data_IF_264356175743
#
_entry.id   IF_264356175743
#
_cell.length_a   1.000
_cell.length_b   1.000
_cell.length_c   1.000
_cell.angle_alpha   90.00
_cell.angle_beta   90.00
_cell.angle_gamma   90.00
#
_symmetry.space_group_name_H-M   'P 1'
#
loop_
_entity.id
_entity.type
_entity.pdbx_description
1 polymer ?
#
# COMPACT_ATOMS: atom_id res chain seq x y z
N UNK A 1 23.93 -45.54 -24.08
CA UNK A 1 23.08 -44.64 -25.04
C UNK A 1 22.34 -43.67 -24.92
N UNK A 2 21.35 -44.00 -23.33
CA UNK A 2 20.63 -43.14 -22.85
C UNK A 2 20.87 -42.28 -22.16
N UNK A 3 22.46 -41.90 -21.37
CA UNK A 3 22.25 -40.56 -20.50
C UNK A 3 22.99 -39.70 -21.76
N UNK A 4 23.21 -39.99 -23.31
CA UNK A 4 23.33 -38.93 -24.32
C UNK A 4 22.37 -38.86 -24.54
N UNK A 5 20.96 -39.40 -24.37
CA UNK A 5 19.94 -38.81 -25.19
C UNK A 5 19.54 -37.73 -23.91
N UNK A 6 19.25 -38.11 -22.93
CA UNK A 6 19.05 -37.40 -21.72
C UNK A 6 19.73 -35.91 -21.83
N UNK A 7 21.01 -35.95 -21.48
CA UNK A 7 21.46 -34.56 -22.41
C UNK A 7 21.32 -33.74 -23.14
N UNK A 8 20.63 -34.61 -24.51
CA UNK A 8 20.38 -34.20 -25.84
C UNK A 8 19.05 -33.00 -25.61
N UNK A 9 17.98 -34.04 -25.05
CA UNK A 9 17.14 -34.18 -24.70
C UNK A 9 16.42 -32.91 -23.79
N UNK A 10 17.23 -32.49 -22.63
CA UNK A 10 17.40 -31.47 -22.19
C UNK A 10 18.00 -30.06 -22.44
N UNK A 11 18.96 -30.63 -23.33
CA UNK A 11 19.15 -29.15 -24.24
C UNK A 11 18.05 -29.07 -25.43
N UNK A 12 17.43 -30.08 -26.46
CA UNK A 12 16.20 -29.57 -27.07
C UNK A 12 15.48 -28.70 -26.26
N UNK A 13 14.96 -29.07 -24.78
CA UNK A 13 13.77 -28.92 -24.29
C UNK A 13 14.32 -26.92 -23.81
N UNK A 14 15.54 -26.74 -23.42
CA UNK A 14 16.21 -25.66 -23.09
C UNK A 14 16.11 -24.87 -24.41
N UNK A 15 16.75 -25.02 -25.48
CA UNK A 15 16.47 -24.67 -26.75
C UNK A 15 15.14 -24.19 -27.45
N UNK A 16 14.09 -25.31 -27.01
CA UNK A 16 12.86 -24.83 -27.14
C UNK A 16 11.86 -23.91 -26.45
N UNK A 17 12.47 -23.70 -25.32
CA UNK A 17 12.02 -22.67 -24.18
C UNK A 17 12.52 -21.37 -24.19
N UNK A 18 14.01 -21.39 -24.63
CA UNK A 18 14.84 -20.64 -25.75
C UNK A 18 14.12 -19.72 -27.01
N UNK A 19 14.13 -20.70 -27.70
CA UNK A 19 13.23 -20.39 -29.72
C UNK A 19 11.94 -20.01 -28.87
N UNK A 20 10.85 -20.65 -27.81
CA UNK A 20 9.86 -19.77 -27.54
C UNK A 20 9.99 -18.46 -26.44
N UNK A 21 10.96 -18.46 -25.95
CA UNK A 21 11.17 -17.05 -25.56
C UNK A 21 11.73 -15.62 -26.33
N UNK A 22 12.74 -15.84 -27.44
CA UNK A 22 12.89 -14.73 -28.40
C UNK A 22 11.38 -14.29 -30.06
N UNK A 23 10.22 -15.52 -29.60
CA UNK A 23 9.45 -15.29 -30.76
C UNK A 23 8.23 -14.41 -29.66
N UNK A 24 8.59 -14.42 -28.33
CA UNK A 24 7.11 -13.58 -27.67
C UNK A 24 7.94 -12.51 -26.40
N UNK A 25 9.26 -12.30 -26.99
CA UNK A 25 9.96 -11.53 -25.99
C UNK A 25 9.65 -9.98 -25.73
N UNK A 26 8.29 -9.95 -26.21
CA UNK A 26 7.50 -8.24 -25.95
C UNK A 26 6.83 -8.46 -24.99
N UNK A 27 6.51 -9.77 -24.33
CA UNK A 27 5.37 -10.16 -23.89
C UNK A 27 6.12 -11.07 -22.57
N UNK A 28 6.91 -11.57 -22.47
CA UNK A 28 7.62 -12.19 -21.37
C UNK A 28 7.47 -11.08 -20.15
N UNK A 29 8.19 -9.82 -20.23
CA UNK A 29 8.03 -9.17 -19.37
C UNK A 29 6.61 -8.54 -18.40
N UNK A 30 5.30 -8.56 -19.30
CA UNK A 30 4.34 -8.20 -19.08
C UNK A 30 3.90 -9.49 -18.49
N UNK A 31 3.93 -10.82 -19.00
CA UNK A 31 3.46 -12.03 -18.02
C UNK A 31 4.17 -12.11 -16.87
N UNK A 32 5.76 -11.50 -16.85
CA UNK A 32 6.09 -12.41 -15.52
C UNK A 32 5.79 -10.89 -14.55
N UNK A 33 5.30 -9.80 -14.78
CA UNK A 33 4.75 -8.86 -14.02
C UNK A 33 3.19 -8.95 -13.72
N UNK A 34 2.57 -9.66 -14.32
CA UNK A 34 1.33 -10.14 -13.96
C UNK A 34 1.31 -11.26 -12.98
N UNK A 35 1.80 -11.74 -13.31
CA UNK A 35 1.93 -12.94 -12.51
C UNK A 35 2.61 -13.49 -11.27
N UNK A 36 3.55 -11.79 -11.23
CA UNK A 36 4.34 -11.18 -9.79
C UNK A 36 3.20 -11.08 -8.83
N UNK A 37 2.64 -10.03 -9.40
CA UNK A 37 1.54 -9.05 -8.95
C UNK A 37 0.41 -10.27 -8.69
N UNK A 38 -0.31 -11.22 -9.09
CA UNK A 38 -0.98 -12.21 -8.76
C UNK A 38 -0.40 -13.25 -7.73
N UNK A 39 1.12 -13.52 -7.87
CA UNK A 39 1.67 -14.11 -6.71
C UNK A 39 2.03 -13.06 -5.17
N UNK A 40 1.83 -12.03 -5.59
CA UNK A 40 2.30 -11.31 -4.64
C UNK A 40 0.72 -10.93 -3.77
N UNK A 41 -0.12 -10.77 -4.38
CA UNK A 41 -1.96 -10.37 -3.99
C UNK A 41 -2.24 -11.69 -3.20
N UNK A 42 -1.96 -12.89 -3.87
CA UNK A 42 -1.89 -14.11 -3.28
C UNK A 42 -1.29 -14.34 -1.68
N UNK A 43 0.10 -14.35 -1.48
CA UNK A 43 0.80 -14.14 -0.67
C UNK A 43 0.50 -13.40 0.61
N UNK A 44 0.89 -12.44 -0.07
CA UNK A 44 0.41 -11.04 0.98
C UNK A 44 -0.67 -10.42 1.30
N UNK A 45 -0.75 -10.88 2.68
CA UNK A 45 -2.44 -10.88 2.86
C UNK A 45 -2.81 -9.77 3.91
N UNK A 46 -1.42 -9.83 4.95
CA UNK A 46 -1.54 -8.77 5.61
C UNK A 46 -0.03 -8.35 6.43
N UNK A 47 -0.36 -6.63 6.19
CA UNK A 47 0.92 -5.77 6.96
C UNK A 47 1.58 -6.26 7.91
N UNK A 48 0.65 -6.72 8.96
CA UNK A 48 1.33 -7.28 10.26
C UNK A 48 2.24 -8.47 10.51
N UNK A 49 1.65 -9.35 9.34
CA UNK A 49 2.19 -10.58 9.16
C UNK A 49 3.83 -10.94 9.46
N UNK A 50 4.52 -11.32 10.63
CA UNK A 50 5.81 -11.87 10.93
C UNK A 50 5.96 -12.81 9.58
N UNK A 51 6.01 -13.53 8.59
CA UNK A 51 6.00 -14.13 7.55
C UNK A 51 6.21 -12.84 6.25
N UNK A 52 5.26 -12.15 6.21
CA UNK A 52 5.60 -10.95 5.15
C UNK A 52 6.48 -9.93 5.65
N UNK A 53 6.43 -9.61 6.36
CA UNK A 53 7.96 -8.63 6.82
C UNK A 53 9.09 -9.77 6.47
N UNK A 54 9.11 -10.89 7.04
CA UNK A 54 10.05 -11.44 6.76
C UNK A 54 10.65 -11.61 4.90
N UNK A 55 10.10 -11.67 4.37
CA UNK A 55 9.70 -12.01 3.08
C UNK A 55 9.90 -10.19 2.40
N UNK A 56 9.34 -9.79 3.09
CA UNK A 56 10.28 -8.52 2.36
C UNK A 56 11.37 -7.94 3.09
N UNK A 57 11.89 -7.90 4.21
CA UNK A 57 13.20 -7.50 4.79
C UNK A 57 13.63 -8.42 3.82
N UNK A 58 13.88 -9.84 3.65
CA UNK A 58 14.21 -10.72 2.44
C UNK A 58 14.82 -10.05 1.40
N UNK A 59 13.71 -9.51 0.50
CA UNK A 59 13.57 -8.68 -0.77
C UNK A 59 14.40 -8.00 -0.51
N UNK A 60 14.94 -6.88 0.66
CA UNK A 60 15.25 -5.77 0.55
C UNK A 60 16.96 -5.86 0.79
N UNK A 61 17.03 -7.46 1.56
CA UNK A 61 18.49 -7.22 1.65
C UNK A 61 19.09 -8.12 0.19
N UNK A 62 18.09 -8.53 -0.66
CA UNK A 62 18.85 -9.23 -1.63
C UNK A 62 19.22 -8.48 -2.85
N UNK A 63 18.02 -7.38 -2.92
CA UNK A 63 18.40 -6.12 -3.77
C UNK A 63 19.52 -5.42 -3.47
N UNK A 64 19.66 -4.81 -2.18
CA UNK A 64 20.88 -4.41 -1.99
C UNK A 64 22.11 -5.05 -2.37
N UNK A 65 21.62 -6.41 -1.91
CA UNK A 65 23.24 -7.19 -2.30
C UNK A 65 23.41 -7.27 -3.64
N UNK A 66 22.26 -7.58 -4.40
CA UNK A 66 22.23 -7.32 -6.40
C UNK A 66 22.53 -6.28 -6.60
N UNK A 67 22.43 -4.91 -6.09
CA UNK A 67 22.96 -3.98 -6.27
C UNK A 67 24.09 -4.10 -6.77
N UNK A 68 24.78 -3.93 -5.34
CA UNK A 68 26.16 -3.73 -5.15
C UNK A 68 26.91 -4.68 -5.97
N UNK A 69 26.52 -6.19 -5.98
CA UNK A 69 27.65 -7.08 -6.77
C UNK A 69 27.06 -6.75 -8.51
N UNK A 70 26.25 -5.93 -8.88
CA UNK A 70 26.07 -5.58 -10.45
C UNK A 70 26.90 -4.38 -10.80
N UNK A 71 26.89 -3.79 -9.60
CA UNK A 71 28.17 -2.21 -10.03
C UNK A 71 29.39 -2.46 -9.37
N UNK A 72 29.83 -3.59 -8.74
CA UNK A 72 31.06 -4.31 -8.61
C UNK A 72 31.45 -5.04 -9.54
N UNK A 73 30.51 -5.80 -10.46
CA UNK A 73 30.48 -6.82 -11.53
C UNK A 73 31.07 -5.94 -12.95
N UNK A 74 30.89 -4.82 -12.79
CA UNK A 74 31.21 -3.59 -13.66
C UNK A 74 32.96 -3.45 -14.35
N UNK A 75 33.34 -3.69 -12.83
CA UNK A 75 34.84 -3.03 -12.61
C UNK A 75 35.90 -4.45 -12.90
N UNK A 76 36.69 -4.45 -13.40
CA UNK A 76 37.57 -5.58 -13.64
C UNK A 76 38.40 -5.96 -12.37
N UNK A 77 38.87 -7.49 -12.06
CA UNK A 77 39.31 -8.00 -11.01
C UNK A 77 38.71 -7.44 -9.34
N UNK A 78 37.42 -6.89 -9.42
CA UNK A 78 36.80 -6.31 -8.23
C UNK A 78 36.34 -7.07 -7.33
N UNK A 79 35.40 -7.87 -7.94
CA UNK A 79 34.96 -9.62 -8.04
C UNK A 79 35.71 -10.25 -7.80
N UNK A 80 35.33 -11.41 -6.61
CA UNK A 80 36.44 -12.79 -6.67
C UNK A 80 35.37 -13.73 -8.18
N UNK A 81 36.60 -14.61 -8.52
CA UNK A 81 36.30 -15.58 -9.22
C UNK A 81 34.92 -16.38 -8.99
N UNK A 82 34.54 -16.79 -7.64
CA UNK A 82 33.19 -17.28 -7.57
C UNK A 82 31.79 -16.66 -7.81
N UNK A 83 31.91 -14.93 -7.69
CA UNK A 83 30.80 -14.38 -7.54
C UNK A 83 30.71 -13.49 -8.73
N UNK A 84 32.15 -13.45 -9.38
CA UNK A 84 32.15 -13.40 -10.32
C UNK A 84 30.72 -14.13 -11.92
N UNK A 85 31.06 -15.66 -11.88
CA UNK A 85 30.37 -16.39 -12.87
C UNK A 85 28.81 -16.21 -12.49
N UNK A 86 28.52 -15.65 -11.70
CA UNK A 86 26.92 -14.92 -11.91
C UNK A 86 26.46 -13.71 -11.82
N UNK A 87 27.44 -13.00 -12.37
CA UNK A 87 27.25 -11.60 -12.88
C UNK A 87 26.16 -11.36 -13.84
N UNK A 88 25.63 -12.20 -14.63
CA UNK A 88 24.64 -11.72 -15.61
C UNK A 88 23.81 -12.43 -14.91
N UNK A 89 23.01 -12.49 -13.62
CA UNK A 89 22.25 -12.89 -12.80
C UNK A 89 21.90 -11.64 -11.78
N UNK A 90 22.32 -10.90 -11.52
CA UNK A 90 22.57 -9.60 -10.62
C UNK A 90 21.40 -9.20 -11.16
N UNK A 91 22.07 -7.98 -12.07
CA UNK A 91 20.63 -7.35 -12.99
C UNK A 91 19.41 -7.46 -12.62
N UNK A 92 18.87 -9.09 -13.27
CA UNK A 92 17.79 -9.62 -12.95
C UNK A 92 17.14 -9.85 -11.37
N UNK A 93 18.40 -9.80 -10.49
CA UNK A 93 18.26 -9.97 -9.01
C UNK A 93 16.91 -8.61 -8.75
N UNK A 94 18.23 -7.64 -8.91
CA UNK A 94 16.99 -6.36 -8.66
C UNK A 94 16.00 -5.84 -9.52
N UNK A 95 15.84 -6.47 -10.67
CA UNK A 95 14.38 -6.54 -11.46
C UNK A 95 13.76 -7.10 -10.54
N UNK A 96 13.72 -8.69 -10.23
CA UNK A 96 12.94 -9.10 -9.09
C UNK A 96 12.37 -8.12 -8.00
N UNK A 97 13.11 -8.13 -7.15
CA UNK A 97 13.55 -7.81 -6.38
C UNK A 97 12.65 -6.56 -6.05
N UNK A 98 13.03 -5.58 -6.75
CA UNK A 98 12.55 -4.29 -6.78
C UNK A 98 11.28 -4.29 -7.40
N UNK A 99 10.61 -5.44 -7.88
CA UNK A 99 9.03 -5.26 -8.99
C UNK A 99 8.62 -5.86 -7.77
N UNK A 100 8.69 -6.85 -7.21
CA UNK A 100 8.10 -7.69 -5.68
C UNK A 100 7.48 -6.25 -5.00
N UNK A 101 9.27 -6.03 -4.25
CA UNK A 101 8.90 -4.80 -3.08
C UNK A 101 7.72 -3.85 -3.58
N UNK A 102 7.83 -3.44 -4.78
CA UNK A 102 6.85 -2.14 -5.69
C UNK A 102 5.27 -2.57 -5.33
N UNK A 103 5.30 -4.29 -6.06
CA UNK A 103 4.04 -4.78 -6.48
C UNK A 103 3.44 -5.12 -4.66
N UNK A 104 4.39 -5.43 -3.60
CA UNK A 104 3.68 -5.08 -2.17
C UNK A 104 3.25 -3.92 -1.86
N UNK A 105 3.79 -2.78 -1.71
CA UNK A 105 3.64 -1.77 -1.53
C UNK A 105 1.99 -1.15 -2.35
N UNK A 106 2.05 -1.61 -3.48
CA UNK A 106 1.21 -1.06 -4.26
C UNK A 106 -0.43 -2.04 -3.43
N UNK A 107 -0.16 -3.23 -3.02
CA UNK A 107 -1.37 -3.86 -2.94
C UNK A 107 -1.31 -3.27 -1.30
N UNK A 108 -0.44 -3.06 -0.15
CA UNK A 108 -0.37 -2.20 0.85
C UNK A 108 -1.03 -1.10 1.40
N UNK A 109 -0.59 0.10 0.21
CA UNK A 109 -1.16 1.53 0.34
C UNK A 109 -2.64 1.03 -0.27
N UNK A 110 -3.00 0.48 -1.34
CA UNK A 110 -3.92 0.12 -1.96
C UNK A 110 -5.02 -0.48 -0.88
N UNK A 111 -4.83 -1.26 0.12
CA UNK A 111 -5.40 -1.71 1.56
C UNK A 111 -6.23 -0.43 2.64
N UNK A 112 -5.19 0.28 2.43
CA UNK A 112 -5.32 1.64 3.21
C UNK A 112 -5.50 2.56 2.82
N UNK A 113 -5.71 3.09 1.62
CA UNK A 113 -6.36 4.53 0.82
C UNK A 113 -7.58 4.52 0.65
N UNK A 114 -7.94 5.47 1.12
CA UNK A 114 -9.24 5.99 0.64
C UNK A 114 -9.45 6.31 -0.76
N UNK A 115 -10.44 6.00 -1.67
CA UNK A 115 -11.10 6.37 -3.17
C UNK A 115 -10.76 7.70 -2.97
N UNK A 116 -11.07 8.76 -2.17
CA UNK A 116 -11.62 10.19 -2.05
C UNK A 116 -10.54 10.86 -2.85
N UNK A 117 -9.35 10.54 -1.44
CA UNK A 117 -7.80 11.83 -0.87
C UNK A 117 -6.69 10.74 -1.34
N UNK A 118 -6.54 9.71 -1.56
CA UNK A 118 -4.87 9.24 -1.75
C UNK A 118 -5.10 8.16 -2.50
N UNK A 119 -5.76 7.91 -3.28
CA UNK A 119 -5.67 7.00 -5.11
C UNK A 119 -4.37 7.31 -5.56
N UNK A 120 -4.60 8.59 -5.29
CA UNK A 120 -3.54 9.99 -6.52
C UNK A 120 -2.14 8.69 -6.12
N UNK A 121 -1.96 8.70 -4.43
CA UNK A 121 -0.41 8.15 -4.19
C UNK A 121 -0.22 6.35 -4.62
N UNK A 122 -1.15 5.82 -4.76
CA UNK A 122 -1.72 4.55 -4.99
C UNK A 122 -1.33 4.54 -6.46
N UNK A 123 -1.64 5.46 -7.41
CA UNK A 123 -1.46 5.51 -8.83
C UNK A 123 -0.51 6.21 -8.75
N UNK A 124 0.48 7.06 -8.24
CA UNK A 124 2.37 7.10 -8.59
C UNK A 124 2.59 6.04 -8.70
N UNK A 125 2.15 4.95 -7.20
CA UNK A 125 3.35 3.85 -6.74
C UNK A 125 2.78 3.08 -7.91
N UNK A 126 1.90 2.75 -8.58
CA UNK A 126 1.82 1.97 -9.91
C UNK A 126 2.07 2.57 -10.86
N UNK A 127 2.40 3.42 -11.27
CA UNK A 127 2.99 4.40 -12.16
C UNK A 127 4.57 4.09 -12.21
N UNK A 128 5.13 4.21 -11.35
CA UNK A 128 6.42 3.83 -10.99
C UNK A 128 6.58 2.43 -10.77
N UNK A 129 6.20 1.40 -10.65
CA UNK A 129 6.17 -0.04 -10.41
C UNK A 129 6.41 -0.47 -12.12
N UNK A 130 5.25 0.25 -12.64
CA UNK A 130 5.12 0.08 -14.20
C UNK A 130 6.56 0.24 -14.67
N UNK A 131 6.72 1.68 -14.53
CA UNK A 131 8.05 2.73 -15.47
C UNK A 131 9.25 1.17 -14.99
N UNK A 132 9.54 1.14 -13.78
CA UNK A 132 10.28 0.17 -12.98
C UNK A 132 10.56 -1.16 -14.21
N UNK A 133 9.34 -1.29 -14.43
CA UNK A 133 10.21 -2.73 -15.31
C UNK A 133 10.35 -2.46 -17.03
N UNK A 134 9.40 -1.55 -17.60
CA UNK A 134 9.83 -0.88 -18.70
C UNK A 134 10.81 -0.30 -18.90
N UNK A 135 11.99 0.55 -18.02
CA UNK A 135 12.56 1.56 -18.05
C UNK A 135 13.98 0.59 -18.10
N UNK A 136 14.16 -0.50 -18.17
CA UNK A 136 15.40 -1.37 -17.80
C UNK A 136 16.41 -1.11 -18.65
N UNK A 137 16.15 -1.01 -20.08
CA UNK A 137 17.02 -0.08 -20.85
C UNK A 137 17.87 1.20 -20.83
N UNK A 138 17.07 1.83 -19.81
CA UNK A 138 17.69 3.38 -19.33
C UNK A 138 17.84 3.12 -17.90
N UNK A 139 17.69 2.13 -16.85
CA UNK A 139 17.48 1.87 -15.67
C UNK A 139 19.29 1.46 -15.36
N UNK A 140 20.18 1.54 -16.75
CA UNK A 140 21.77 1.30 -16.52
C UNK A 140 22.27 2.73 -15.84
N UNK A 141 21.59 3.89 -15.91
CA UNK A 141 21.94 4.95 -14.61
C UNK A 141 22.20 4.24 -13.58
N UNK A 142 22.85 4.16 -12.65
CA UNK A 142 23.37 4.58 -10.70
C UNK A 142 22.71 5.09 -10.10
N UNK A 143 22.60 6.56 -10.67
CA UNK A 143 21.63 7.50 -9.53
C UNK A 143 19.98 7.17 -9.65
N UNK A 144 19.40 6.73 -10.68
CA UNK A 144 18.03 6.47 -10.41
C UNK A 144 17.93 4.97 -10.12
N UNK A 145 18.84 4.16 -10.08
CA UNK A 145 18.89 2.89 -9.36
C UNK A 145 18.96 3.11 -7.67
N UNK A 146 19.29 3.68 -7.06
CA UNK A 146 20.23 4.19 -5.86
C UNK A 146 18.85 5.37 -5.48
N UNK A 147 17.96 6.07 -6.17
CA UNK A 147 16.87 6.65 -5.62
C UNK A 147 15.75 5.56 -5.63
N UNK A 148 15.54 4.80 -6.25
CA UNK A 148 14.58 3.71 -6.36
C UNK A 148 14.68 2.82 -5.10
N UNK A 149 16.00 2.68 -5.35
CA UNK A 149 16.36 2.23 -3.93
C UNK A 149 16.20 2.51 -2.73
N UNK A 150 16.30 3.87 -2.75
CA UNK A 150 15.47 5.28 -1.39
C UNK A 150 14.47 4.83 -1.15
N UNK A 151 13.31 5.65 -2.34
CA UNK A 151 12.19 5.44 -2.27
C UNK A 151 11.72 3.72 -1.54
N UNK A 152 12.20 2.55 -1.96
CA UNK A 152 11.91 1.31 -1.70
C UNK A 152 12.24 0.78 -0.10
N UNK A 153 13.50 1.63 -0.22
CA UNK A 153 13.54 1.44 1.25
C UNK A 153 13.17 2.12 2.23
N UNK A 154 12.70 3.46 2.12
CA UNK A 154 11.22 4.28 2.75
C UNK A 154 10.15 3.59 3.18
N UNK A 155 9.59 3.25 2.17
CA UNK A 155 8.18 2.65 1.90
C UNK A 155 8.34 1.37 2.89
N UNK A 156 9.56 0.74 3.33
CA UNK A 156 9.78 -0.57 3.95
C UNK A 156 9.87 -0.38 5.14
N UNK A 157 10.29 0.84 5.77
CA UNK A 157 10.67 1.38 6.61
C UNK A 157 9.27 1.90 7.37
N UNK A 158 8.72 2.66 6.22
CA UNK A 158 7.50 3.57 6.73
C UNK A 158 6.56 2.58 7.54
N UNK A 159 6.30 1.33 7.15
CA UNK A 159 5.37 0.13 7.90
C UNK A 159 5.86 -0.37 8.79
N UNK A 160 7.21 -1.07 8.93
CA UNK A 160 8.20 -1.78 9.45
C UNK A 160 7.92 -1.14 10.70
N UNK A 161 8.98 0.31 11.19
CA UNK A 161 9.20 0.48 12.01
C UNK A 161 7.62 0.59 13.02
N UNK A 162 6.91 1.09 12.81
CA UNK A 162 5.57 1.37 13.13
C UNK A 162 4.94 -0.20 13.68
N UNK A 163 5.33 -1.55 12.92
CA UNK A 163 4.82 -2.73 13.55
C UNK A 163 6.11 -3.09 14.98
N UNK A 164 7.16 -2.89 15.04
CA UNK A 164 8.39 -3.04 15.65
C UNK A 164 8.17 -2.25 16.99
N UNK A 165 7.86 -0.92 16.71
CA UNK A 165 7.98 -0.30 17.87
C UNK A 165 6.56 -0.05 18.88
N UNK A 166 5.32 -0.90 17.79
CA UNK A 166 3.96 -0.62 18.05
C UNK A 166 3.41 0.60 17.80
N UNK A 167 4.03 1.73 17.10
CA UNK A 167 3.44 3.53 17.32
C UNK A 167 3.34 3.92 16.29
N UNK A 168 2.48 4.77 15.64
CA UNK A 168 2.10 4.64 14.73
C UNK A 168 2.32 6.68 14.10
N UNK A 169 1.74 7.30 13.32
CA UNK A 169 2.26 8.52 13.22
C UNK A 169 3.49 9.29 12.78
N UNK A 170 3.80 10.21 12.50
CA UNK A 170 4.53 11.50 11.37
C UNK A 170 5.92 11.01 12.22
N UNK A 171 6.62 10.42 13.18
CA UNK A 171 7.57 10.52 13.99
C UNK A 171 8.30 9.30 13.35
N UNK A 172 7.38 7.89 13.46
CA UNK A 172 7.65 6.87 12.42
C UNK A 172 7.89 6.81 10.82
N UNK A 173 7.33 7.82 10.18
CA UNK A 173 7.71 7.66 8.77
C UNK A 173 8.76 8.74 8.73
N UNK A 174 9.03 9.80 9.41
CA UNK A 174 10.31 10.03 9.40
C UNK A 174 11.42 9.38 10.02
N UNK A 175 11.41 8.65 10.79
CA UNK A 175 12.60 7.88 11.35
C UNK A 175 12.81 6.69 10.38
N UNK A 176 11.76 6.01 9.48
CA UNK A 176 11.71 5.69 8.54
C UNK A 176 12.83 5.84 7.08
N UNK A 177 12.47 7.76 6.76
CA UNK A 177 13.71 8.23 6.40
C UNK A 177 14.80 8.15 5.94
N UNK A 178 15.07 8.37 7.81
CA UNK A 178 16.05 8.78 8.36
C UNK A 178 17.22 7.24 8.42
N UNK A 179 16.33 6.16 8.95
CA UNK A 179 16.98 4.72 8.62
C UNK A 179 17.28 4.47 6.68
N UNK A 180 16.60 4.84 6.38
CA UNK A 180 16.49 4.70 4.55
C UNK A 180 17.85 5.31 4.55
N UNK A 181 18.01 6.56 4.57
CA UNK A 181 19.23 7.43 4.63
C UNK A 181 20.94 6.57 5.20
N UNK A 182 20.80 6.32 6.26
CA UNK A 182 21.36 5.20 6.84
C UNK A 182 21.84 4.21 5.59
N UNK A 183 21.16 3.55 5.13
CA UNK A 183 21.20 2.40 4.57
C UNK A 183 21.72 2.56 2.73
N UNK A 184 21.17 3.53 2.33
CA UNK A 184 21.69 4.67 1.26
C UNK A 184 23.32 4.58 1.35
N UNK A 185 23.42 5.29 2.44
CA UNK A 185 24.58 5.92 3.18
C UNK A 185 25.58 4.55 3.33
N UNK A 186 25.43 3.39 3.57
CA UNK A 186 25.93 2.20 3.44
C UNK A 186 26.72 1.85 2.35
N UNK A 187 25.69 1.62 1.44
CA UNK A 187 26.09 1.51 -0.16
C UNK A 187 26.61 2.38 -1.14
N UNK A 188 26.34 3.78 -0.52
CA UNK A 188 27.09 4.91 -1.02
C UNK A 188 28.57 4.57 -0.59
N UNK A 189 29.02 4.84 0.40
CA UNK A 189 30.07 4.20 1.16
C UNK A 189 30.93 3.12 0.50
N UNK A 190 30.29 2.11 0.30
CA UNK A 190 30.84 0.86 -0.55
C UNK A 190 30.97 1.30 -1.90
N UNK A 191 30.60 2.24 -2.63
CA UNK A 191 30.41 2.43 -4.03
C UNK A 191 31.43 3.42 -4.07
N UNK A 192 31.84 4.61 -3.01
CA UNK A 192 33.15 5.61 -3.16
C UNK A 192 34.42 4.71 -2.47
N UNK A 193 34.55 3.74 -1.73
CA UNK A 193 35.73 2.61 -1.46
C UNK A 193 35.87 1.80 -2.31
N UNK A 194 35.10 1.18 -3.26
CA UNK A 194 35.53 0.30 -4.80
C UNK A 194 35.61 1.65 -5.86
N UNK A 195 35.42 2.37 -5.69
CA UNK A 195 35.33 3.25 -7.13
C UNK A 195 34.61 3.25 -8.04
N UNK A 196 33.35 2.28 -7.49
CA UNK A 196 32.26 2.89 -8.23
C UNK A 196 32.01 4.27 -8.72
N UNK A 197 31.61 5.07 -7.56
CA UNK A 197 31.45 6.34 -7.31
C UNK A 197 33.13 6.78 -7.46
N UNK A 198 33.71 7.49 -8.40
CA UNK A 198 34.52 8.26 -8.43
C UNK A 198 34.52 9.84 -8.15
N UNK A 199 34.01 10.25 -8.68
CA UNK A 199 33.46 11.80 -8.32
C UNK A 199 32.13 12.04 -7.61
N UNK A 200 32.71 13.32 -6.90
CA UNK A 200 31.85 14.17 -5.59
C UNK A 200 30.80 14.44 -6.23
N UNK A 201 30.75 15.50 -7.50
CA UNK A 201 29.65 15.35 -7.84
C UNK A 201 28.08 14.16 -8.06
N UNK A 202 28.85 13.30 -8.54
CA UNK A 202 27.92 11.81 -8.58
C UNK A 202 27.29 11.78 -7.43
N UNK A 203 27.94 11.63 -6.29
CA UNK A 203 27.83 11.12 -5.09
C UNK A 203 26.65 12.31 -4.21
N UNK A 204 26.94 13.46 -4.30
CA UNK A 204 25.97 14.62 -4.26
C UNK A 204 25.30 14.42 -5.53
N UNK A 205 24.96 14.57 -5.92
CA UNK A 205 23.54 14.28 -7.11
C UNK A 205 22.77 13.03 -6.58
N UNK A 206 23.14 12.11 -5.97
CA UNK A 206 22.74 11.04 -6.10
C UNK A 206 21.73 10.94 -4.48
N UNK A 207 22.76 11.59 -3.46
CA UNK A 207 22.44 12.31 -1.89
C UNK A 207 21.28 13.34 -2.15
N UNK A 208 21.47 14.47 -3.10
CA UNK A 208 20.36 15.62 -3.32
C UNK A 208 19.16 14.68 -4.14
N UNK A 209 19.19 14.13 -5.26
CA UNK A 209 18.05 12.84 -5.32
C UNK A 209 17.27 12.31 -4.59
N UNK A 210 17.81 11.69 -3.88
CA UNK A 210 17.54 10.56 -2.28
C UNK A 210 16.46 11.98 -1.57
N UNK A 211 17.15 13.08 -1.31
CA UNK A 211 16.61 14.00 -0.25
C UNK A 211 15.37 14.87 -0.95
N UNK A 212 15.47 15.07 -2.32
CA UNK A 212 14.45 15.68 -2.95
C UNK A 212 13.04 14.43 -2.66
N UNK A 213 13.30 13.02 -3.21
CA UNK A 213 12.77 12.04 -2.45
C UNK A 213 11.82 12.12 -1.07
N UNK A 214 13.21 12.41 -0.23
CA UNK A 214 12.32 12.54 1.33
C UNK A 214 11.75 13.69 1.18
N UNK A 215 11.79 14.57 0.20
CA UNK A 215 11.30 16.09 0.70
C UNK A 215 9.67 15.83 -0.22
N UNK A 216 9.76 15.47 -0.79
CA UNK A 216 8.62 15.03 -1.73
C UNK A 216 7.90 14.37 -1.08
N UNK A 217 8.19 13.26 -0.30
CA UNK A 217 7.35 12.51 0.38
C UNK A 217 6.69 12.63 1.78
N UNK A 218 7.85 13.76 2.29
CA UNK A 218 7.37 14.80 3.35
C UNK A 218 5.96 15.25 3.24
N UNK A 219 6.03 15.91 2.35
CA UNK A 219 5.15 16.67 1.73
C UNK A 219 3.73 16.25 1.36
N UNK A 220 3.99 15.18 1.21
CA UNK A 220 2.95 13.89 0.46
C UNK A 220 2.21 13.63 2.06
N UNK A 221 2.69 13.13 2.95
CA UNK A 221 2.38 12.93 4.05
C UNK A 221 2.00 14.25 4.50
N UNK A 222 2.41 15.65 4.75
CA UNK A 222 1.20 16.37 5.32
C UNK A 222 0.49 16.73 4.87
N UNK A 223 0.53 16.74 3.27
CA UNK A 223 -0.50 16.39 2.59
C UNK A 223 -1.74 16.01 2.92
N UNK A 224 -2.18 14.99 3.64
CA UNK A 224 -2.86 13.75 3.91
C UNK A 224 -3.00 13.09 2.04
N UNK A 225 -1.79 13.07 1.59
CA UNK A 225 -1.62 12.23 0.38
C UNK A 225 -1.31 10.88 0.80
N UNK A 226 -1.06 10.38 1.28
CA UNK A 226 0.00 8.95 1.97
C UNK A 226 -0.98 8.22 3.11
N UNK A 227 -1.54 7.71 2.85
CA UNK A 227 -2.35 6.84 3.70
C UNK A 227 -1.34 6.67 4.43
N UNK A 228 -2.39 6.58 5.87
CA UNK A 228 -1.72 6.00 7.40
C UNK A 228 -1.78 4.87 7.34
N UNK A 229 -0.61 4.12 6.63
CA UNK A 229 -0.23 3.08 7.53
C UNK A 229 0.76 2.56 8.31
N UNK A 230 0.20 1.09 8.99
CA UNK A 230 -0.28 -0.04 8.63
C UNK A 230 -1.73 -0.28 8.94
N UNK A 231 -2.62 1.18 8.92
CA UNK A 231 -4.00 1.06 9.58
C UNK A 231 -5.21 1.17 8.05
N UNK A 232 -5.98 0.50 8.22
CA UNK A 232 -6.85 0.42 6.96
C UNK A 232 -8.50 0.09 7.40
N UNK A 233 -8.85 0.87 6.68
CA UNK A 233 -10.28 0.93 6.92
C UNK A 233 -11.80 -0.35 6.33
N UNK A 234 -11.56 -1.81 6.52
CA UNK A 234 -12.40 -2.33 6.07
C UNK A 234 -13.53 -2.32 5.86
N UNK A 235 -14.77 -1.86 6.43
CA UNK A 235 -16.19 -1.51 6.30
C UNK A 235 -16.04 0.03 6.98
N UNK A 236 -16.81 0.75 6.77
CA UNK A 236 -17.86 1.97 6.91
C UNK A 236 -18.74 2.10 6.22
N UNK A 237 -19.77 2.76 7.04
CA UNK A 237 -21.38 3.35 6.59
C UNK A 237 -22.27 3.71 7.76
N UNK A 238 -23.74 3.89 6.75
CA UNK A 238 -24.53 4.23 7.40
C UNK A 238 -25.38 3.35 7.64
N UNK A 239 -26.19 2.63 8.78
CA UNK A 239 -27.16 1.60 8.38
C UNK A 239 -28.56 1.99 9.64
N UNK A 240 -29.15 0.99 9.10
CA UNK A 240 -30.59 1.58 10.10
C UNK A 240 -30.57 0.97 11.61
N UNK A 241 -29.65 -0.68 11.87
CA UNK A 241 -29.95 -1.37 13.02
C UNK A 241 -28.19 -1.88 12.63
N UNK A 242 -27.92 -2.05 14.15
CA UNK A 242 -26.27 -2.57 14.42
C UNK A 242 -27.28 -3.59 15.49
N UNK A 243 -26.90 -4.89 15.37
CA UNK A 243 -27.20 -6.01 16.42
C UNK A 243 -26.14 -7.03 16.19
N UNK A 244 -24.99 -6.54 17.93
CA UNK A 244 -24.10 -7.94 18.20
C UNK A 244 -25.03 -9.35 18.79
N UNK A 245 -24.34 -9.60 18.12
CA UNK A 245 -24.64 -11.87 18.47
C UNK A 245 -23.19 -12.23 18.60
N UNK A 246 -22.67 -12.62 19.41
CA UNK A 246 -21.28 -12.74 20.24
C UNK A 246 -20.31 -11.98 19.72
N UNK A 247 -19.27 -12.57 18.48
CA UNK A 247 -18.49 -11.67 17.86
C UNK A 247 -18.94 -11.00 16.65
N UNK A 248 -19.80 -11.69 16.24
CA UNK A 248 -20.65 -10.91 14.18
C UNK A 248 -21.51 -9.85 14.93
N UNK A 249 -21.63 -8.72 14.00
CA UNK A 249 -22.35 -7.49 13.59
C UNK A 249 -22.88 -7.64 12.85
N UNK A 250 -24.36 -7.97 12.76
CA UNK A 250 -25.49 -7.52 11.75
C UNK A 250 -26.02 -6.31 11.58
N UNK A 251 -25.97 -6.18 10.17
CA UNK A 251 -26.05 -4.10 9.98
C UNK A 251 -27.03 -4.59 8.71
N UNK A 252 -28.34 -3.99 9.53
CA UNK A 252 -29.27 -3.63 8.51
C UNK A 252 -29.33 -2.42 7.37
N UNK A 253 -29.40 -2.59 6.28
CA UNK A 253 -29.15 -1.53 5.11
C UNK A 253 -30.01 -1.49 3.95
N UNK A 254 -30.14 -0.48 3.49
CA UNK A 254 -31.33 0.01 1.84
C UNK A 254 -29.60 -0.94 0.65
N UNK A 255 -29.61 -2.06 0.26
CA UNK A 255 -29.22 -2.15 -1.06
C UNK A 255 -29.83 -1.26 -2.05
N UNK A 256 -28.30 -1.04 -2.64
CA UNK A 256 -27.87 -0.49 -3.75
C UNK A 256 -29.34 -1.27 -5.09
N UNK A 257 -29.48 -0.08 -6.13
CA UNK A 257 -30.25 -0.62 -7.62
C UNK A 257 -29.58 -1.14 -8.14
N UNK A 258 -30.26 -2.74 -8.49
CA UNK A 258 -29.60 -3.74 -9.11
C UNK A 258 -28.93 -3.43 -10.35
N UNK A 259 -28.97 -2.38 -10.62
CA UNK A 259 -27.70 -1.48 -11.47
C UNK A 259 -26.92 -1.00 -11.41
N UNK A 260 -26.37 -1.05 -9.86
CA UNK A 260 -25.14 0.08 -9.09
C UNK A 260 -24.99 -1.12 -8.84
N UNK A 261 -24.10 -2.21 -9.24
CA UNK A 261 -23.28 -3.61 -8.97
C UNK A 261 -21.76 -2.99 -8.58
N UNK A 262 -21.46 -1.89 -8.78
CA UNK A 262 -19.95 -1.50 -7.86
C UNK A 262 -20.10 -0.85 -6.88
N UNK A 263 -21.71 -0.75 -6.50
CA UNK A 263 -21.94 0.00 -4.98
C UNK A 263 -21.99 -1.23 -4.26
N UNK A 264 -21.48 -1.21 -2.81
CA UNK A 264 -22.36 -2.42 -1.92
C UNK A 264 -23.20 -1.77 -0.95
N UNK A 265 -23.76 -0.57 -1.54
CA UNK A 265 -25.17 -0.09 -0.43
C UNK A 265 -25.76 1.36 -1.30
N UNK A 266 -26.83 2.13 -0.57
CA UNK A 266 -27.46 2.48 -1.28
C UNK A 266 -26.87 4.41 -1.15
N UNK A 267 -26.90 4.77 -2.09
CA UNK A 267 -26.51 6.39 -1.84
C UNK A 267 -27.57 7.17 -0.75
N UNK A 268 -28.32 6.81 -0.88
CA UNK A 268 -30.12 7.83 -0.44
C UNK A 268 -30.14 6.81 1.09
N UNK A 269 -30.45 7.26 2.33
CA UNK A 269 -30.64 6.73 3.31
C UNK A 269 -32.21 7.42 4.13
N UNK A 270 -32.92 6.41 3.61
CA UNK A 270 -34.87 6.71 3.97
C UNK A 270 -34.57 6.86 5.43
N UNK A 271 -35.05 8.03 6.67
CA UNK A 271 -34.74 7.79 7.39
C UNK A 271 -36.13 8.16 8.10
N UNK A 272 -37.13 7.13 8.40
CA UNK A 272 -38.39 7.25 9.06
C UNK A 272 -38.01 7.77 10.93
N UNK A 273 -38.68 8.95 10.62
CA UNK A 273 -38.66 9.76 12.30
C UNK A 273 -39.85 8.71 13.18
N UNK A 274 -39.39 9.03 14.45
CA UNK A 274 -39.76 8.15 15.76
C UNK A 274 -39.42 6.44 15.55
N UNK A 275 -38.99 5.74 14.43
CA UNK A 275 -39.03 4.76 14.37
C UNK A 275 -37.51 3.64 13.64
N UNK A 276 -36.99 5.05 13.17
CA UNK A 276 -35.67 4.77 12.62
C UNK A 276 -34.59 5.73 13.64
N UNK A 277 -33.24 4.63 13.58
CA UNK A 277 -31.65 4.84 13.91
C UNK A 277 -30.90 5.18 12.83
N UNK A 278 -30.47 6.49 13.08
CA UNK A 278 -29.08 6.63 12.05
C UNK A 278 -27.38 6.08 12.80
N UNK A 279 -26.89 5.10 12.42
CA UNK A 279 -26.07 4.17 12.92
C UNK A 279 -25.31 4.52 11.97
N UNK A 280 -23.44 4.99 12.27
CA UNK A 280 -22.58 4.87 11.77
C UNK A 280 -21.81 3.55 12.29
N UNK A 281 -21.16 2.83 11.37
CA UNK A 281 -20.89 1.48 11.72
C UNK A 281 -19.31 1.68 10.92
N UNK A 282 -18.19 1.74 11.83
CA UNK A 282 -16.45 1.39 11.17
C UNK A 282 -15.68 0.28 11.54
N UNK A 283 -15.32 -0.40 10.82
CA UNK A 283 -14.38 -1.94 11.13
C UNK A 283 -13.02 -0.50 10.62
N UNK A 284 -12.14 -1.21 11.65
CA UNK A 284 -11.07 -0.80 11.31
C UNK A 284 -9.42 -1.80 11.77
N UNK A 285 -8.72 -1.96 10.79
CA UNK A 285 -7.46 -2.98 10.91
C UNK A 285 -6.20 -2.18 11.99
N UNK A 286 -6.16 -2.04 12.65
CA UNK A 286 -4.32 -2.28 13.54
C UNK A 286 -4.13 -3.30 13.80
N UNK A 287 -2.50 -3.54 13.33
CA UNK A 287 -1.69 -4.30 13.74
C UNK A 287 -1.55 -4.87 15.31
N UNK A 288 -1.32 -5.81 15.60
CA UNK A 288 -1.28 -6.63 17.09
C UNK A 288 0.05 -5.20 17.53
N UNK A 289 -1.26 -5.79 19.08
CA UNK A 289 -0.06 -4.57 19.87
C UNK A 289 0.12 -2.92 19.21
N UNK A 290 -1.12 -2.24 18.20
CA UNK A 290 -0.84 -1.03 18.61
C UNK A 290 -1.90 -0.34 19.01
N UNK A 291 -1.94 0.97 19.88
CA UNK A 291 -3.15 1.33 20.13
C UNK A 291 -3.23 2.50 19.62
N UNK A 292 -4.70 3.07 18.72
CA UNK A 292 -4.89 4.37 18.07
C UNK A 292 -6.33 4.78 19.01
N UNK A 293 -5.96 5.90 18.72
CA UNK A 293 -6.82 6.79 18.93
C UNK A 293 -7.69 7.52 17.35
N UNK A 294 -8.79 7.29 17.38
CA UNK A 294 -9.76 7.31 15.88
C UNK A 294 -10.72 8.55 16.25
N UNK A 295 -11.08 9.31 14.88
CA UNK A 295 -12.21 10.23 15.26
C UNK A 295 -12.99 10.06 13.82
N UNK A 296 -14.19 10.18 14.15
CA UNK A 296 -15.22 9.93 13.43
C UNK A 296 -16.35 11.07 13.26
N UNK A 297 -15.85 12.00 12.05
CA UNK A 297 -16.36 13.45 11.98
C UNK A 297 -17.17 13.36 11.06
N UNK A 298 -18.53 13.71 11.67
CA UNK A 298 -19.80 13.91 11.02
C UNK A 298 -19.80 15.12 10.22
N UNK A 299 -19.93 15.56 9.17
CA UNK A 299 -20.18 16.96 7.99
C UNK A 299 -21.43 16.57 7.55
N UNK A 300 -21.82 17.77 7.96
CA UNK A 300 -23.59 17.95 6.70
C UNK A 300 -23.10 19.04 6.05
N UNK A 301 -23.52 19.26 4.54
CA UNK A 301 -23.71 20.10 3.65
C UNK A 301 -24.62 21.25 3.96
N UNK A 302 -24.60 22.15 3.97
CA UNK A 302 -24.92 23.65 4.66
C UNK A 302 -25.29 24.00 3.13
N UNK A 303 -26.46 24.26 2.68
CA UNK A 303 -26.92 24.63 1.21
C UNK A 303 -26.75 26.56 1.44
N UNK A 304 -26.85 26.74 2.35
CA UNK A 304 -26.98 28.60 2.55
C UNK A 304 -25.41 29.10 2.68
N UNK A 305 -24.48 27.93 3.12
CA UNK A 305 -22.81 28.45 2.96
C UNK A 305 -22.05 27.92 1.80
N UNK A 306 -22.58 27.04 1.29
CA UNK A 306 -22.14 25.93 0.09
C UNK A 306 -20.96 25.88 0.49
N UNK A 307 -20.99 24.79 1.47
CA UNK A 307 -20.02 24.43 2.43
C UNK A 307 -20.24 23.06 2.96
N UNK A 308 -19.37 22.05 3.50
CA UNK A 308 -19.55 20.91 4.62
C UNK A 308 -19.53 21.97 5.93
N UNK A 309 -20.24 21.74 6.86
CA UNK A 309 -20.21 22.07 8.22
C UNK A 309 -19.97 21.02 9.43
N UNK A 310 -19.29 20.84 9.75
CA UNK A 310 -19.14 19.78 10.96
C UNK A 310 -20.09 19.70 12.14
N UNK A 311 -20.69 18.69 11.61
CA UNK A 311 -21.82 18.50 13.30
C UNK A 311 -21.75 17.88 14.28
N UNK A 312 -20.56 17.14 13.84
CA UNK A 312 -20.34 16.23 15.65
C UNK A 312 -19.11 15.63 15.21
N UNK A 313 -18.33 15.06 16.10
CA UNK A 313 -17.12 14.56 16.39
C UNK A 313 -16.74 13.61 17.41
N UNK A 314 -17.05 12.02 17.08
CA UNK A 314 -16.86 11.01 18.10
C UNK A 314 -15.63 10.60 18.00
N UNK A 315 -14.72 10.88 19.16
CA UNK A 315 -13.45 10.17 18.97
C UNK A 315 -13.87 8.45 19.76
N UNK A 316 -12.74 7.62 19.81
CA UNK A 316 -12.83 6.24 20.22
C UNK A 316 -11.50 5.53 20.20
N UNK A 317 -10.71 4.55 21.20
CA UNK A 317 -9.35 4.02 20.79
C UNK A 317 -9.89 2.55 20.10
N UNK A 318 -9.12 2.34 19.37
CA UNK A 318 -8.64 0.92 19.15
C UNK A 318 -7.68 0.06 19.41
N UNK A 319 -7.56 -0.88 19.78
CA UNK A 319 -6.40 -2.01 19.66
C UNK A 319 -6.65 -2.98 18.80
N UNK A 320 -5.21 -3.25 17.89
CA UNK A 320 -5.03 -4.00 16.79
C UNK A 320 -4.79 -5.44 17.05
N UNK A 321 -4.68 -6.30 16.63
CA UNK A 321 -4.82 -7.59 16.47
C UNK A 321 -5.78 -8.06 15.51
N UNK A 322 -6.91 -7.83 15.62
CA UNK A 322 -8.35 -8.27 14.93
C UNK A 322 -8.16 -8.17 13.15
N UNK A 323 -8.11 -9.50 12.79
CA UNK A 323 -7.52 -9.63 11.08
C UNK A 323 -8.92 -8.75 10.19
N UNK A 324 -9.95 -9.05 10.87
CA UNK A 324 -11.45 -8.06 10.33
C UNK A 324 -11.62 -6.69 10.88
N UNK A 325 -10.58 -6.02 11.41
CA UNK A 325 -10.44 -4.56 12.28
C UNK A 325 -11.04 -4.71 13.47
N UNK A 326 -11.35 -3.94 14.36
CA UNK A 326 -12.17 -3.20 15.48
C UNK A 326 -13.13 -2.60 14.75
N UNK A 327 -14.45 -3.51 15.93
CA UNK A 327 -15.87 -2.91 14.98
C UNK A 327 -16.63 -1.58 15.98
N UNK A 328 -16.56 -0.27 15.81
CA UNK A 328 -17.13 0.19 16.09
C UNK A 328 -18.89 0.92 15.70
N UNK A 329 -19.67 1.35 16.22
CA UNK A 329 -20.78 1.89 16.22
C UNK A 329 -21.47 3.02 16.76
N UNK A 330 -21.67 4.28 16.21
CA UNK A 330 -22.35 5.26 16.16
C UNK A 330 -23.41 5.60 16.37
N UNK A 331 -24.20 5.82 17.34
CA UNK A 331 -25.60 6.41 17.20
C UNK A 331 -26.03 7.66 17.03
N UNK A 332 -26.20 8.12 15.71
CA UNK A 332 -26.70 9.80 15.51
C UNK A 332 -27.59 10.51 16.40
N UNK A 333 -27.57 11.21 17.38
CA UNK A 333 -28.86 11.27 17.57
C UNK A 333 -29.50 12.53 17.17
N UNK A 334 -28.62 13.90 16.89
CA UNK A 334 -29.32 14.92 16.03
C UNK A 334 -28.91 14.66 14.07
N UNK A 335 -30.22 14.23 13.61
CA UNK A 335 -30.25 13.74 12.34
C UNK A 335 -31.11 14.96 11.38
N UNK A 336 -30.44 15.37 10.23
CA UNK A 336 -30.68 16.37 9.71
C UNK A 336 -31.06 15.89 8.16
N UNK A 337 -32.00 16.64 7.20
CA UNK A 337 -32.31 15.70 5.79
C UNK A 337 -31.41 16.54 5.00
N UNK A 338 -30.22 15.85 3.96
CA UNK A 338 -29.59 16.39 2.96
C UNK A 338 -28.30 15.68 3.09
N UNK A 339 -27.28 16.10 2.65
CA UNK A 339 -26.29 15.59 1.96
C UNK A 339 -25.16 15.53 3.38
N UNK A 340 -24.53 14.14 3.88
CA UNK A 340 -23.57 13.82 4.74
C UNK A 340 -22.36 13.29 4.32
N UNK A 341 -21.48 13.47 4.78
CA UNK A 341 -20.43 12.90 4.97
C UNK A 341 -19.49 12.54 5.88
N UNK A 342 -19.20 11.25 6.52
CA UNK A 342 -18.43 10.88 7.57
C UNK A 342 -16.84 10.52 7.10
N UNK A 343 -15.86 11.14 7.24
CA UNK A 343 -14.42 11.29 7.39
C UNK A 343 -13.98 10.32 9.21
N UNK A 344 -13.17 9.53 8.73
CA UNK A 344 -12.19 8.53 9.88
C UNK A 344 -11.12 8.73 9.76
N UNK A 345 -10.51 9.50 10.84
CA UNK A 345 -9.29 10.10 10.67
C UNK A 345 -8.33 9.17 12.18
N UNK A 346 -7.06 9.49 11.72
CA UNK A 346 -6.69 9.09 13.19
C UNK A 346 -6.28 10.77 14.02
N UNK A 347 -5.22 10.59 14.95
CA UNK A 347 -4.89 11.13 16.24
C UNK A 347 -4.36 12.47 15.20
N UNK A 348 -3.49 12.16 14.53
CA UNK A 348 -2.85 12.99 13.85
C UNK A 348 -3.71 13.82 12.50
N UNK A 349 -4.88 13.25 12.33
CA UNK A 349 -5.78 14.22 11.51
C UNK A 349 -5.60 13.28 10.24
N UNK A 350 -5.37 12.23 10.13
CA UNK A 350 -4.59 11.27 8.23
C UNK A 350 -5.94 10.47 8.15
N UNK A 351 -6.60 10.47 6.52
CA UNK A 351 -7.79 10.23 6.53
C UNK A 351 -7.70 8.87 6.27
N UNK A 352 -8.25 7.85 7.09
CA UNK A 352 -8.14 6.23 7.16
C UNK A 352 -9.20 5.52 6.02
N UNK A 353 -10.61 7.08 5.73
CA UNK A 353 -11.11 6.48 4.96
C UNK A 353 -12.71 6.92 5.11
N UNK A 354 -13.46 8.04 4.16
CA UNK A 354 -14.96 8.62 3.95
C UNK A 354 -15.82 7.35 3.80
N UNK A 355 -17.13 8.04 3.90
CA UNK A 355 -18.19 7.58 2.80
C UNK A 355 -19.18 8.68 2.73
N UNK A 356 -19.73 8.92 1.88
CA UNK A 356 -21.05 9.65 1.89
C UNK A 356 -22.37 9.20 1.70
N UNK A 357 -23.48 9.89 2.25
CA UNK A 357 -25.19 9.53 2.08
C UNK A 357 -26.12 10.80 1.62
N UNK A 358 -26.84 10.63 1.53
CA UNK A 358 -27.63 10.89 1.36
C UNK A 358 -29.11 11.17 2.19
N UNK A 359 -29.18 12.00 3.40
CA UNK A 359 -30.61 11.52 4.35
C UNK A 359 -32.36 11.99 3.82
N UNK A 360 -33.37 11.05 3.08
CA UNK A 360 -34.43 11.70 2.83
C UNK A 360 -35.03 10.76 4.39
N UNK A 361 -36.04 12.11 4.38
CA UNK A 361 -36.79 11.63 5.81
C UNK A 361 -38.59 11.18 5.04
N UNK A 362 -38.87 10.11 5.40
CA UNK A 362 -39.82 9.28 4.44
C UNK A 362 -40.48 8.68 5.97
N UNK A 363 -42.11 8.55 5.56
CA UNK A 363 -43.49 7.94 6.10
C UNK A 363 -42.60 6.75 6.19
N UNK A 364 -42.86 6.02 5.07
CA UNK A 364 -42.15 4.48 5.20
C UNK A 364 -41.18 4.22 4.15
N UNK A 365 -40.50 3.19 4.71
CA UNK A 365 -39.28 2.58 3.81
C UNK A 365 -39.89 2.28 2.66
N UNK A 366 -38.48 1.88 1.50
CA UNK A 366 -39.22 1.96 0.23
C UNK A 366 -39.03 0.69 0.04
N UNK A 367 -38.32 -0.33 0.55
CA UNK A 367 -37.49 -2.06 0.31
C UNK A 367 -37.41 -2.35 1.55
N UNK A 368 -37.27 -4.00 1.71
CA UNK A 368 -36.49 -4.52 2.94
C UNK A 368 -35.41 -4.50 2.74
N UNK A 369 -35.33 -4.39 4.21
CA UNK A 369 -33.51 -4.06 4.26
C UNK A 369 -32.89 -5.55 4.01
N UNK A 370 -31.97 -5.40 3.85
CA UNK A 370 -30.67 -6.27 3.41
C UNK A 370 -29.78 -6.12 4.73
N UNK A 371 -29.19 -7.19 5.40
CA UNK A 371 -28.68 -7.34 6.17
C UNK A 371 -27.22 -8.03 5.95
N UNK A 372 -26.01 -7.38 6.81
CA UNK A 372 -24.81 -8.09 6.08
C UNK A 372 -23.88 -8.47 7.38
N UNK A 373 -23.49 -8.78 7.57
CA UNK A 373 -22.47 -10.09 8.46
C UNK A 373 -21.21 -9.15 8.76
N UNK A 374 -20.94 -8.78 9.61
CA UNK A 374 -19.35 -8.65 9.92
C UNK A 374 -18.47 -8.67 11.31
#
# INVERSE_FOLDING_TARGET
>A
MDQLKERLSRHRLWLWVLGRYKRHEQYVPLLSFVLGFLWDSLTLSRIDRFRDNLILSFYLIFLTSCLILTHLGRIPNRLSVRWSRYKKFYPLGIQFFQGGLFSAYVIYYSQSASLSKNLWFVVLLGVLWTLSEFLQYHLGDLRLQLALYYLLSHSFFAFFLPILFKKTGYWMFFGAGVVSFVLLGLVLTVFWRTGVISHWRSLGASIALALGLFLGLDGLYRANLIPPVPLSLKTAGVYHKVEKKGDAYFLEYEPPDWYQFWRKRSWEFHFVEGRDRLVGFTAIFAPDGIEQEILENWYWWDPALDNWRLMDSHPYKITGGRAFGWRNYYVKRFVKPGLWRVEVEDEEGKLLGDFDFELQIVKERPAPLAVRVQ
#
